data_IF_410494954942
#
_entry.id   IF_410494954942
#
_cell.length_a   1.000
_cell.length_b   1.000
_cell.length_c   1.000
_cell.angle_alpha   90.00
_cell.angle_beta   90.00
_cell.angle_gamma   90.00
#
_symmetry.space_group_name_H-M   'P 1'
#
loop_
_entity.id
_entity.type
_entity.pdbx_description
1 polymer ?
#
# COMPACT_ATOMS: atom_id res chain seq x y z
N UNK A 1 -18.87 -2.11 -21.19
CA UNK A 1 -17.72 -2.69 -21.05
C UNK A 1 -17.14 -2.46 -19.79
N UNK A 2 -16.92 -3.16 -18.64
CA UNK A 2 -16.23 -3.37 -17.60
C UNK A 2 -16.14 -4.84 -16.81
N UNK A 3 -16.70 -5.52 -17.52
CA UNK A 3 -16.70 -6.86 -17.08
C UNK A 3 -15.27 -7.61 -16.58
N UNK A 4 -14.69 -7.37 -17.76
CA UNK A 4 -12.85 -7.80 -17.60
C UNK A 4 -12.27 -6.80 -16.01
N UNK A 5 -11.98 -5.98 -16.10
CA UNK A 5 -11.78 -5.60 -14.42
C UNK A 5 -12.58 -5.76 -13.24
N UNK A 6 -13.86 -5.71 -13.13
CA UNK A 6 -14.57 -5.90 -12.40
C UNK A 6 -15.10 -7.27 -11.79
N UNK A 7 -14.95 -8.58 -12.90
CA UNK A 7 -14.67 -9.80 -12.66
C UNK A 7 -13.07 -9.89 -11.80
N UNK A 8 -12.23 -9.77 -12.39
CA UNK A 8 -11.03 -9.99 -11.85
C UNK A 8 -10.85 -9.70 -10.65
N UNK A 9 -11.10 -8.32 -9.83
CA UNK A 9 -11.59 -8.03 -8.89
C UNK A 9 -12.47 -8.56 -8.11
N UNK A 10 -13.60 -8.88 -8.31
CA UNK A 10 -14.32 -9.96 -7.56
C UNK A 10 -13.65 -11.69 -7.49
N UNK A 11 -12.74 -12.08 -8.23
CA UNK A 11 -12.26 -13.75 -7.90
C UNK A 11 -10.73 -13.20 -6.86
N UNK A 12 -10.15 -11.63 -7.18
CA UNK A 12 -9.11 -11.89 -6.27
C UNK A 12 -9.62 -11.51 -4.46
N UNK A 13 -10.78 -10.76 -4.74
CA UNK A 13 -11.23 -11.06 -3.40
C UNK A 13 -12.22 -11.72 -2.90
N UNK A 14 -12.72 -13.09 -3.41
CA UNK A 14 -13.30 -14.28 -3.48
C UNK A 14 -11.84 -15.20 -2.74
N UNK A 15 -10.75 -15.09 -3.53
CA UNK A 15 -9.86 -15.95 -3.48
C UNK A 15 -8.82 -15.07 -2.04
N UNK A 16 -8.92 -14.27 -1.82
CA UNK A 16 -8.19 -13.43 -0.02
C UNK A 16 -9.29 -13.96 0.73
N UNK A 17 -10.42 -13.63 0.58
CA UNK A 17 -11.32 -14.43 1.51
C UNK A 17 -11.24 -16.06 2.29
N UNK A 18 -11.60 -16.60 1.03
CA UNK A 18 -11.22 -17.87 1.09
C UNK A 18 -9.80 -18.13 2.15
N UNK A 19 -9.03 -18.03 1.18
CA UNK A 19 -7.38 -18.20 2.19
C UNK A 19 -7.30 -17.91 3.62
N UNK A 20 -8.24 -16.57 4.06
CA UNK A 20 -8.35 -15.95 5.11
C UNK A 20 -9.43 -16.55 6.23
N UNK A 21 -10.35 -17.37 5.60
CA UNK A 21 -11.73 -18.21 6.01
C UNK A 21 -11.18 -19.30 6.41
N UNK A 22 -10.31 -19.86 5.61
CA UNK A 22 -9.97 -21.57 5.20
C UNK A 22 -8.69 -21.55 7.08
N UNK A 23 -7.78 -20.49 7.12
CA UNK A 23 -7.16 -20.14 8.07
C UNK A 23 -8.04 -19.63 9.70
N UNK A 24 -9.14 -19.70 9.20
CA UNK A 24 -9.69 -19.33 10.57
C UNK A 24 -9.64 -17.72 11.43
N UNK A 25 -8.88 -17.08 10.39
CA UNK A 25 -8.67 -16.08 10.39
C UNK A 25 -9.55 -14.81 10.25
N UNK A 26 -10.60 -14.69 9.66
CA UNK A 26 -12.07 -14.47 8.89
C UNK A 26 -13.37 -14.54 8.77
N UNK A 27 -14.29 -14.17 9.20
CA UNK A 27 -15.23 -14.81 9.07
C UNK A 27 -16.26 -13.46 8.26
N UNK A 28 -17.41 -13.60 7.26
CA UNK A 28 -18.35 -12.86 7.27
C UNK A 28 -18.52 -11.90 8.03
N UNK A 29 -19.28 -12.68 8.75
CA UNK A 29 -19.82 -11.70 10.18
C UNK A 29 -18.59 -11.13 11.09
N UNK A 30 -17.77 -11.33 10.79
CA UNK A 30 -16.24 -10.21 10.97
C UNK A 30 -16.17 -9.26 10.34
N UNK A 31 -16.14 -9.52 8.43
CA UNK A 31 -15.91 -8.38 8.18
C UNK A 31 -17.16 -6.76 7.89
N UNK A 32 -18.36 -8.07 8.70
CA UNK A 32 -19.60 -7.10 8.69
C UNK A 32 -19.90 -6.11 9.75
N UNK A 33 -19.04 -6.39 10.66
CA UNK A 33 -18.46 -5.53 11.78
C UNK A 33 -17.85 -4.69 11.78
N UNK A 34 -17.00 -5.03 11.16
CA UNK A 34 -15.49 -4.19 10.57
C UNK A 34 -16.32 -2.85 10.02
N UNK A 35 -16.88 -3.09 8.65
CA UNK A 35 -17.36 -2.10 7.91
C UNK A 35 -18.29 -1.49 8.48
N UNK A 36 -19.11 -1.65 9.30
CA UNK A 36 -20.61 -1.35 10.20
C UNK A 36 -21.67 -1.90 9.11
N UNK A 37 -22.09 -2.43 8.16
CA UNK A 37 -22.73 -3.19 7.26
C UNK A 37 -23.63 -4.59 7.66
N UNK A 38 -24.58 -5.01 7.07
CA UNK A 38 -24.80 -6.04 7.53
C UNK A 38 -24.74 -7.00 6.68
N UNK A 39 -23.90 -8.54 7.52
CA UNK A 39 -23.60 -9.86 7.13
C UNK A 39 -24.18 -9.94 5.22
N UNK A 40 -25.73 -9.80 5.16
CA UNK A 40 -26.28 -10.11 4.02
C UNK A 40 -25.90 -9.72 2.89
N UNK A 41 -24.93 -8.21 2.75
CA UNK A 41 -24.09 -7.14 2.17
C UNK A 41 -23.09 -7.61 1.58
N UNK A 42 -22.33 -8.25 2.87
CA UNK A 42 -20.92 -9.36 2.67
C UNK A 42 -21.00 -10.59 1.64
N UNK A 43 -22.17 -11.06 2.01
CA UNK A 43 -22.40 -12.53 1.07
C UNK A 43 -22.96 -12.19 -0.02
N UNK A 44 -23.82 -10.84 -0.19
CA UNK A 44 -23.89 -10.24 -2.36
C UNK A 44 -22.63 -9.84 -2.66
N UNK A 45 -21.99 -9.08 -2.08
CA UNK A 45 -20.37 -8.48 -2.49
C UNK A 45 -19.79 -9.80 -2.56
N UNK A 46 -19.52 -10.82 -1.99
CA UNK A 46 -18.83 -11.93 -2.15
C UNK A 46 -19.34 -12.34 -3.11
N UNK A 47 -20.45 -12.65 -3.18
CA UNK A 47 -21.26 -13.66 -4.53
C UNK A 47 -20.84 -13.45 -5.65
N UNK A 48 -21.14 -12.58 -6.02
CA UNK A 48 -21.26 -11.86 -6.79
C UNK A 48 -21.99 -11.09 -7.55
N UNK A 49 -22.99 -11.21 -7.12
CA UNK A 49 -25.08 -10.90 -7.15
C UNK A 49 -24.73 -9.27 -6.85
N UNK A 50 -24.08 -8.65 -6.87
CA UNK A 50 -24.11 -6.63 -6.77
C UNK A 50 -23.19 -6.54 -7.45
N UNK A 51 -23.13 -5.62 -8.44
CA UNK A 51 -22.06 -4.44 -9.19
C UNK A 51 -21.44 -3.77 -7.59
N UNK A 52 -20.23 -3.63 -7.76
CA UNK A 52 -19.65 -2.72 -6.63
C UNK A 52 -19.14 -1.36 -7.08
N UNK A 53 -19.37 -0.34 -6.51
CA UNK A 53 -18.59 0.79 -6.73
C UNK A 53 -16.79 0.44 -5.87
N UNK A 54 -16.46 1.87 -6.63
CA UNK A 54 -14.75 1.25 -6.19
C UNK A 54 -14.53 1.78 -4.69
N UNK A 55 -15.22 2.74 -4.28
CA UNK A 55 -15.20 2.81 -2.81
C UNK A 55 -15.71 1.54 -2.02
N UNK A 56 -16.66 0.58 -2.61
CA UNK A 56 -17.14 -0.99 -1.91
C UNK A 56 -16.02 -1.99 -2.19
N UNK A 57 -15.19 -1.67 -3.20
CA UNK A 57 -14.03 -2.62 -3.22
C UNK A 57 -13.08 -1.84 -2.81
N UNK A 58 -12.59 -0.84 -2.39
CA UNK A 58 -11.59 -0.55 -1.52
C UNK A 58 -11.83 -0.79 -0.13
N UNK A 59 -13.17 -1.01 -0.04
CA UNK A 59 -13.38 -1.37 1.94
C UNK A 59 -13.40 -2.86 1.91
N UNK A 60 -13.79 -3.62 1.14
CA UNK A 60 -13.71 -4.42 1.34
C UNK A 60 -12.12 -5.34 1.23
N UNK A 61 -11.57 -4.68 0.34
CA UNK A 61 -9.79 -5.43 0.19
C UNK A 61 -9.19 -4.66 1.77
N UNK A 62 -9.75 -3.43 2.32
CA UNK A 62 -9.31 -3.17 3.86
C UNK A 62 -9.65 -4.06 4.27
N UNK A 63 -11.06 -4.42 4.64
CA UNK A 63 -11.78 -5.42 5.44
C UNK A 63 -11.02 -6.63 5.65
N UNK A 64 -10.36 -6.52 4.81
CA UNK A 64 -9.59 -8.17 3.90
C UNK A 64 -8.27 -8.47 4.72
N UNK A 65 -7.52 -7.31 4.84
CA UNK A 65 -6.15 -6.76 5.52
C UNK A 65 -5.38 -6.87 4.06
N UNK A 66 -6.14 -6.38 3.18
CA UNK A 66 -4.89 -6.10 2.14
C UNK A 66 -4.96 -4.74 1.23
N UNK A 67 -4.24 -4.26 0.28
CA UNK A 67 -4.18 -2.68 -0.60
C UNK A 67 -4.33 -3.62 -1.90
N UNK A 68 -5.33 -2.40 -2.37
CA UNK A 68 -5.39 -1.90 -4.30
C UNK A 68 -4.21 -1.29 -4.78
N UNK A 69 -3.87 -2.08 -5.88
CA UNK A 69 -2.56 -0.80 -6.66
C UNK A 69 -3.22 -1.02 -8.04
N UNK A 70 -3.55 0.30 -8.17
CA UNK A 70 -4.48 0.25 -9.83
C UNK A 70 -3.45 1.18 -10.74
N UNK A 71 -3.58 0.80 -12.45
CA UNK A 71 -2.84 1.17 -12.67
C UNK A 71 -3.34 1.20 -14.09
N UNK A 72 -3.43 2.89 -14.31
CA UNK A 72 -4.03 2.79 -15.78
C UNK A 72 -3.17 2.83 -16.88
N UNK A 73 -3.92 2.18 -17.96
CA UNK A 73 -2.46 1.73 -19.03
C UNK A 73 -2.99 1.98 -20.62
N UNK A 74 -2.45 2.73 -21.30
CA UNK A 74 -2.59 2.71 -23.11
C UNK A 74 -2.50 0.90 -23.26
N UNK A 75 -3.73 1.05 -24.08
CA UNK A 75 -3.81 -0.51 -24.22
C UNK A 75 -2.60 -0.39 -25.55
N UNK A 76 -2.23 0.32 -26.50
CA UNK A 76 -1.62 0.79 -27.66
C UNK A 76 0.10 0.81 -27.50
N UNK A 77 0.20 1.36 -25.86
CA UNK A 77 1.84 1.17 -25.10
C UNK A 77 1.86 -0.30 -24.86
N UNK A 78 1.31 -1.85 -24.72
CA UNK A 78 0.92 -2.28 -24.20
C UNK A 78 1.72 -3.63 -25.07
N UNK A 79 2.67 -3.23 -26.32
CA UNK A 79 3.38 -4.33 -26.63
C UNK A 79 4.34 -3.91 -26.08
N UNK A 80 5.35 -5.10 -25.71
CA UNK A 80 6.83 -5.16 -25.34
C UNK A 80 7.11 -4.66 -23.79
N UNK A 81 6.46 -5.26 -22.97
CA UNK A 81 6.95 -4.93 -21.72
C UNK A 81 6.61 -6.51 -20.30
N UNK A 82 7.76 -7.53 -20.82
CA UNK A 82 8.65 -8.27 -19.38
C UNK A 82 9.10 -7.13 -18.28
N UNK A 83 8.15 -5.90 -18.12
CA UNK A 83 9.30 -5.38 -16.83
C UNK A 83 9.75 -6.24 -15.70
N UNK A 84 10.74 -6.83 -15.67
CA UNK A 84 11.41 -7.55 -14.25
C UNK A 84 11.67 -5.83 -13.50
N UNK A 85 10.73 -5.58 -12.69
CA UNK A 85 11.58 -4.55 -11.13
C UNK A 85 12.44 -5.37 -10.53
N UNK A 86 13.76 -5.08 -11.82
CA UNK A 86 14.98 -5.12 -10.41
C UNK A 86 14.91 -3.48 -9.70
N UNK A 87 14.30 -3.77 -8.25
CA UNK A 87 14.53 -3.10 -7.42
C UNK A 87 16.04 -2.46 -7.51
N UNK A 88 16.00 -0.91 -7.79
CA UNK A 88 17.33 0.05 -7.02
C UNK A 88 17.22 0.06 -5.89
N UNK A 89 18.11 -0.99 -5.84
CA UNK A 89 19.17 -0.97 -4.37
C UNK A 89 19.50 0.57 -4.31
N UNK A 90 18.68 1.63 -3.50
CA UNK A 90 19.27 2.95 -3.71
C UNK A 90 20.89 2.91 -2.16
N UNK A 91 21.89 2.81 -3.53
CA UNK A 91 23.32 2.85 -2.97
C UNK A 91 23.22 4.23 -1.78
N UNK A 92 23.74 3.46 -0.90
CA UNK A 92 23.75 3.75 0.69
C UNK A 92 25.07 4.89 0.83
N UNK A 93 25.03 6.13 -0.08
CA UNK A 93 26.14 6.73 0.06
C UNK A 93 26.11 7.09 1.29
N UNK A 94 27.14 6.79 1.91
CA UNK A 94 28.08 6.67 3.54
C UNK A 94 27.40 8.67 3.18
N UNK A 95 26.74 9.12 4.81
CA UNK A 95 26.60 10.44 4.54
C UNK A 95 28.07 11.47 5.01
N UNK A 96 28.42 12.01 4.07
CA UNK A 96 29.95 12.53 4.12
C UNK A 96 30.10 12.64 5.25
N UNK A 97 31.03 12.26 6.21
CA UNK A 97 31.00 12.56 7.49
C UNK A 97 31.24 13.90 7.71
N UNK A 98 29.96 13.66 9.13
CA UNK A 98 29.93 14.97 9.77
C UNK A 98 31.54 15.22 10.41
N UNK A 99 32.39 16.20 9.97
CA UNK A 99 33.54 16.72 10.35
C UNK A 99 33.02 17.56 11.56
N UNK A 100 32.65 17.18 12.56
CA UNK A 100 32.56 17.85 13.72
C UNK A 100 33.39 19.18 13.60
N UNK A 101 32.53 20.08 13.64
CA UNK A 101 33.15 21.43 13.15
C UNK A 101 33.40 21.90 14.78
N UNK A 102 34.81 21.61 15.23
CA UNK A 102 35.61 22.06 16.38
C UNK A 102 35.49 23.96 16.24
N UNK A 103 34.45 24.14 17.25
CA UNK A 103 34.71 25.30 17.13
C UNK A 103 36.01 26.18 17.16
N UNK A 104 36.41 26.69 17.00
CA UNK A 104 37.73 27.43 17.05
C UNK A 104 38.20 27.93 18.05
N UNK A 105 39.05 27.52 18.78
CA UNK A 105 39.31 27.24 20.19
C UNK A 105 40.99 28.39 20.18
N UNK A 106 41.42 29.32 21.18
CA UNK A 106 42.39 29.86 21.11
C UNK A 106 43.49 28.85 21.81
N UNK A 107 44.43 29.66 21.66
CA UNK A 107 45.80 28.66 22.11
C UNK A 107 45.82 28.13 23.86
N UNK A 108 44.65 29.12 25.00
CA UNK A 108 44.66 28.80 25.75
C UNK A 108 43.19 27.42 26.34
N UNK A 109 42.57 27.14 24.79
CA UNK A 109 41.70 25.69 25.16
C UNK A 109 40.30 26.39 25.33
N UNK A 110 40.04 27.56 25.00
CA UNK A 110 38.41 28.44 24.97
C UNK A 110 37.79 28.87 23.84
N UNK A 111 36.78 28.54 23.86
CA UNK A 111 35.81 29.13 22.57
C UNK A 111 35.81 30.48 22.01
N UNK A 112 36.19 30.42 20.71
CA UNK A 112 35.99 32.28 20.18
C UNK A 112 34.65 32.69 20.22
N UNK A 113 34.07 33.63 20.85
CA UNK A 113 32.49 33.89 20.46
C UNK A 113 32.66 35.02 19.86
N UNK A 114 32.70 35.24 18.76
CA UNK A 114 32.89 36.63 17.92
C UNK A 114 31.45 37.10 18.00
N UNK A 115 31.21 38.22 18.30
CA UNK A 115 29.72 38.69 18.90
C UNK A 115 29.73 39.72 17.27
N UNK A 116 29.05 39.92 16.44
CA UNK A 116 28.98 40.65 15.85
C UNK A 116 27.81 41.83 16.46
N UNK A 117 28.26 43.03 16.00
CA UNK A 117 27.31 44.65 16.33
C UNK A 117 26.42 44.90 14.98
#
# INVERSE_FOLDING_TARGET
>A
MFLKLAGMIESQLRDAYARRHEAGRLTQSGIARELGVNRSAIHNRLSGTTNMTIETIADMVWALGHDIDVKIVDPELKADANYFLEEECEELVDPPAFETARDPVNDNGRPIIEYAL
#
